data_IF_998419413935
#
_entry.id   IF_998419413935
#
_cell.length_a   1.000
_cell.length_b   1.000
_cell.length_c   1.000
_cell.angle_alpha   90.00
_cell.angle_beta   90.00
_cell.angle_gamma   90.00
#
_symmetry.space_group_name_H-M   'P 1'
#
loop_
_entity.id
_entity.type
_entity.pdbx_description
1 polymer ?
#
# COMPACT_ATOMS: atom_id res chain seq x y z
N UNK A 1 10.21 -15.55 1.89
CA UNK A 1 10.75 -14.96 1.15
C UNK A 1 10.26 -13.34 1.67
N UNK A 2 10.57 -12.32 1.62
CA UNK A 2 10.20 -11.07 2.14
C UNK A 2 9.29 -10.66 1.44
N UNK A 3 7.73 -10.84 1.94
CA UNK A 3 6.42 -10.69 1.61
C UNK A 3 6.16 -9.12 1.28
N UNK A 4 7.40 -7.88 0.93
CA UNK A 4 7.04 -6.66 1.43
C UNK A 4 7.24 -5.86 0.32
N UNK A 5 6.02 -4.97 -0.24
CA UNK A 5 5.94 -4.03 -1.13
C UNK A 5 6.70 -2.71 -1.21
N UNK A 6 7.16 -2.77 -1.99
CA UNK A 6 8.29 -1.44 -1.79
C UNK A 6 8.42 -0.96 -3.10
N UNK A 7 8.10 0.97 -3.37
CA UNK A 7 8.12 1.67 -4.66
C UNK A 7 9.05 2.75 -4.54
N UNK A 8 10.15 3.08 -5.50
CA UNK A 8 11.40 3.72 -5.73
C UNK A 8 12.26 3.43 -4.63
N UNK A 9 12.23 2.24 -4.28
CA UNK A 9 13.10 1.68 -2.68
C UNK A 9 12.56 1.81 -1.98
N UNK A 10 11.57 2.56 -1.94
CA UNK A 10 10.93 2.67 -0.07
C UNK A 10 10.02 1.53 -0.22
N UNK A 11 9.93 1.11 1.68
CA UNK A 11 8.85 -0.14 1.67
C UNK A 11 7.88 0.63 1.86
N UNK A 12 6.81 0.08 1.20
CA UNK A 12 5.35 0.38 1.53
C UNK A 12 4.74 -0.79 2.90
N UNK A 13 4.36 -1.52 2.29
CA UNK A 13 3.90 -2.31 3.43
C UNK A 13 4.60 -3.68 3.52
N UNK A 14 4.61 -4.78 4.64
CA UNK A 14 4.42 -6.60 4.73
C UNK A 14 3.09 -6.91 4.58
N UNK A 15 3.30 -8.18 3.77
CA UNK A 15 1.83 -8.72 3.36
C UNK A 15 1.70 -10.17 3.79
N UNK A 16 0.72 -11.17 3.83
CA UNK A 16 0.87 -12.48 4.41
C UNK A 16 0.05 -12.99 3.53
N UNK A 17 -0.68 -12.72 2.40
CA UNK A 17 -1.07 -13.18 1.07
C UNK A 17 -1.40 -12.08 0.57
N UNK A 18 -1.51 -12.80 -0.95
CA UNK A 18 -2.51 -11.86 -1.91
C UNK A 18 -3.55 -12.58 -2.92
N UNK A 19 -4.52 -12.20 -3.71
CA UNK A 19 -5.26 -12.51 -4.39
C UNK A 19 -5.31 -12.09 -5.34
N UNK A 20 -4.94 -12.88 -6.68
CA UNK A 20 -5.25 -13.03 -7.98
C UNK A 20 -5.62 -10.89 -8.86
N UNK A 21 -4.76 -10.97 -10.41
CA UNK A 21 -5.41 -9.71 -10.30
C UNK A 21 -6.91 -9.05 -9.94
N UNK A 22 -7.34 -7.87 -9.51
CA UNK A 22 -8.43 -7.12 -10.08
C UNK A 22 -7.39 -6.00 -11.02
N UNK A 23 -8.55 -5.78 -11.69
CA UNK A 23 -9.21 -5.10 -12.81
C UNK A 23 -7.38 -4.17 -13.04
N UNK A 24 -7.22 -3.36 -12.03
CA UNK A 24 -5.79 -2.61 -11.79
C UNK A 24 -4.67 -3.07 -11.30
N UNK A 25 -4.56 -4.17 -10.68
CA UNK A 25 -3.76 -4.44 -9.73
C UNK A 25 -3.69 -5.75 -8.85
N UNK A 26 -2.44 -5.49 -8.22
CA UNK A 26 -2.67 -6.66 -7.19
C UNK A 26 -3.36 -6.41 -5.68
N UNK A 27 -4.15 -7.28 -5.56
CA UNK A 27 -4.43 -7.35 -3.88
C UNK A 27 -4.12 -7.71 -2.52
N UNK A 28 -3.63 -7.44 -1.86
CA UNK A 28 -2.67 -7.66 -0.63
C UNK A 28 -3.35 -7.55 0.00
N UNK A 29 -3.06 -8.92 1.46
CA UNK A 29 -3.64 -8.42 2.89
C UNK A 29 -2.64 -8.04 3.42
N UNK A 30 -2.75 -6.58 4.06
CA UNK A 30 -1.64 -5.97 4.92
C UNK A 30 -1.50 -6.40 6.33
N UNK A 31 -0.39 -7.32 6.94
CA UNK A 31 0.01 -7.62 7.42
C UNK A 31 1.25 -6.27 8.58
N UNK A 32 1.79 -5.54 7.67
CA UNK A 32 2.65 -4.78 8.55
C UNK A 32 2.33 -3.39 7.56
N UNK A 33 2.23 -2.17 7.95
CA UNK A 33 2.61 -0.78 7.25
C UNK A 33 4.15 -0.55 7.55
N UNK A 34 4.65 0.34 6.99
CA UNK A 34 5.99 1.07 7.16
C UNK A 34 6.12 2.15 6.88
N UNK A 35 4.68 2.82 6.46
CA UNK A 35 4.18 4.56 6.40
C UNK A 35 3.14 4.28 7.43
N UNK A 36 3.75 4.87 8.02
CA UNK A 36 2.96 5.44 9.60
C UNK A 36 1.79 5.85 9.49
N UNK A 37 1.04 6.95 8.60
CA UNK A 37 -0.11 7.19 8.33
C UNK A 37 -1.34 6.49 7.89
N UNK A 38 -0.88 4.97 7.28
CA UNK A 38 -1.06 4.06 6.77
C UNK A 38 -1.81 2.80 8.00
N UNK A 39 -0.88 2.88 8.84
CA UNK A 39 -0.67 2.09 9.88
C UNK A 39 -2.13 1.73 10.53
N UNK A 40 -3.35 2.44 10.72
CA UNK A 40 -4.76 2.33 10.79
C UNK A 40 -5.08 1.18 9.76
N UNK A 41 -4.71 1.18 8.46
CA UNK A 41 -5.43 0.17 8.06
C UNK A 41 -4.50 -1.34 7.69
N UNK A 42 -3.62 -1.97 8.99
CA UNK A 42 -3.68 -2.86 9.20
C UNK A 42 -4.78 -3.96 9.32
N UNK A 43 -4.21 -5.08 8.52
CA UNK A 43 -5.30 -5.96 8.66
C UNK A 43 -6.24 -5.87 7.42
N UNK A 44 -6.12 -4.60 6.92
CA UNK A 44 -7.19 -4.66 5.46
C UNK A 44 -6.65 -4.72 4.20
N UNK A 45 -7.88 -5.38 3.01
CA UNK A 45 -6.94 -5.39 1.83
C UNK A 45 -6.67 -4.35 0.79
N UNK A 46 -5.78 -3.92 0.58
CA UNK A 46 -4.51 -3.16 -0.42
C UNK A 46 -4.36 -3.94 -2.13
N UNK A 47 -4.81 -2.33 -2.81
CA UNK A 47 -4.21 -2.42 -3.78
C UNK A 47 -3.28 -1.16 -3.92
N UNK A 48 -2.03 -1.78 -4.49
CA UNK A 48 -1.39 -1.03 -4.52
C UNK A 48 -0.72 -0.99 -6.50
N UNK A 49 -1.52 0.55 -7.39
CA UNK A 49 -0.77 -0.14 -8.81
C UNK A 49 0.40 0.28 -9.12
N UNK A 50 0.89 -0.38 -9.52
CA UNK A 50 2.52 0.32 -10.36
C UNK A 50 2.38 2.37 -10.66
N UNK A 51 1.57 2.80 -10.81
CA UNK A 51 1.53 4.32 -11.11
C UNK A 51 1.42 4.99 -9.75
N UNK A 52 1.40 4.16 -8.58
CA UNK A 52 1.01 4.90 -7.30
C UNK A 52 0.23 5.25 -6.68
N UNK A 53 -1.34 4.45 -7.57
CA UNK A 53 -2.43 4.24 -6.98
C UNK A 53 -2.68 3.27 -5.32
N UNK A 54 -3.59 3.41 -5.01
CA UNK A 54 -3.44 2.99 -3.68
C UNK A 54 -5.28 2.91 -2.78
N UNK A 55 -5.70 1.97 -3.18
CA UNK A 55 -6.73 1.44 -2.86
C UNK A 55 -6.77 0.96 -1.34
N UNK A 56 -7.68 1.28 -0.61
CA UNK A 56 -7.63 0.16 0.74
C UNK A 56 -9.20 -0.26 0.64
N UNK A 57 -9.16 -1.17 1.31
CA UNK A 57 -10.78 -2.42 1.31
C UNK A 57 -10.96 -2.85 3.17
N UNK A 58 -12.35 -2.96 3.04
CA UNK A 58 -12.83 -4.21 4.51
C UNK A 58 -13.21 -5.59 3.55
N UNK A 59 -13.15 -6.35 4.47
CA UNK A 59 -12.88 -7.45 4.23
C UNK A 59 -14.25 -8.22 3.51
N UNK A 60 -15.20 -7.29 2.91
CA UNK A 60 -16.42 -7.73 2.53
C UNK A 60 -15.95 -6.56 1.33
N UNK A 61 -15.37 -6.11 1.08
CA UNK A 61 -15.08 -4.89 -0.36
C UNK A 61 -15.29 -4.22 -0.65
N UNK A 62 -15.84 -3.72 1.16
CA UNK A 62 -16.43 -1.62 0.77
C UNK A 62 -14.88 -1.15 0.75
N UNK A 63 -15.34 -0.16 0.43
CA UNK A 63 -13.75 0.72 -0.07
C UNK A 63 -13.81 1.78 1.20
N UNK A 64 -12.82 1.71 1.56
CA UNK A 64 -12.07 2.21 2.65
C UNK A 64 -11.53 3.98 2.24
N UNK A 65 -10.03 3.62 1.31
CA UNK A 65 -9.83 4.89 0.46
C UNK A 65 -9.35 4.60 -0.90
N UNK A 66 -9.23 5.50 -1.80
CA UNK A 66 -9.09 5.39 -2.99
C UNK A 66 -8.43 6.84 -3.09
N UNK A 67 -7.25 6.62 -3.95
CA UNK A 67 -5.94 7.69 -3.52
C UNK A 67 -5.13 7.16 -4.65
N UNK A 68 -3.72 7.75 -3.77
CA UNK A 68 -2.64 7.15 -4.43
C UNK A 68 -1.38 7.18 -3.17
N UNK A 69 -0.38 6.96 -3.07
CA UNK A 69 1.06 6.87 -2.41
C UNK A 69 1.19 7.76 -2.05
N UNK A 70 1.21 9.12 -3.04
CA UNK A 70 1.21 10.68 -3.01
C UNK A 70 0.47 11.81 -1.87
N UNK A 71 -0.75 10.60 -1.78
CA UNK A 71 -1.83 11.18 -0.21
C UNK A 71 -0.78 10.64 1.03
N UNK A 72 -0.56 9.01 1.10
CA UNK A 72 1.01 9.56 2.33
C UNK A 72 2.06 10.53 2.76
N UNK A 73 1.52 11.27 3.62
CA UNK A 73 2.00 12.71 4.03
C UNK A 73 4.24 11.64 4.54
N UNK A 74 3.59 10.61 5.07
CA UNK A 74 5.11 9.54 4.92
C UNK A 74 6.01 9.38 3.94
N UNK A 75 5.17 8.81 3.00
CA UNK A 75 5.89 8.08 1.76
C UNK A 75 6.30 9.77 1.20
N UNK A 76 5.74 11.14 1.10
CA UNK A 76 6.50 11.98 0.72
C UNK A 76 7.58 12.15 1.59
N UNK A 77 7.31 12.48 2.57
CA UNK A 77 8.49 12.78 2.88
C UNK A 77 9.69 11.71 3.11
N UNK A 78 9.97 10.56 2.79
CA UNK A 78 10.48 9.63 2.44
C UNK A 78 10.74 9.67 0.95
N UNK A 79 10.48 9.69 -0.09
CA UNK A 79 10.24 9.89 -1.16
C UNK A 79 11.49 11.20 -1.69
N UNK A 80 11.00 12.56 -0.91
CA UNK A 80 11.90 13.32 -1.15
C UNK A 80 13.21 13.34 -0.05
N UNK A 81 13.51 12.40 0.53
CA UNK A 81 14.56 12.21 1.25
C UNK A 81 15.81 11.40 0.32
N UNK A 82 14.90 10.61 -0.90
CA UNK A 82 15.39 9.81 -1.71
C UNK A 82 16.42 10.74 -3.26
N UNK A 83 15.48 11.72 -3.01
CA UNK A 83 15.66 12.75 -4.55
C UNK A 83 16.55 13.83 -4.10
N UNK A 84 16.83 14.21 -2.81
CA UNK A 84 17.41 15.07 -2.41
C UNK A 84 19.23 14.93 -2.28
#
# INVERSE_FOLDING_TARGET
MENIIDMFGIPILEHDGFEDPFDDGTQYRVKRWFLNDLNKYTDKWVVIGFDGTLKIFEENGDELFNGSLLDSSDFVKKLKGKIG
#
